data_IF_411561796829
#
_entry.id   IF_411561796829
#
_cell.length_a   1.000
_cell.length_b   1.000
_cell.length_c   1.000
_cell.angle_alpha   90.00
_cell.angle_beta   90.00
_cell.angle_gamma   90.00
#
_symmetry.space_group_name_H-M   'P 1'
#
loop_
_entity.id
_entity.type
_entity.pdbx_description
1 polymer ?
#
# COMPACT_ATOMS: atom_id res chain seq x y z
N UNK A 1 15.37 7.76 11.15
CA UNK A 1 14.91 8.19 9.79
C UNK A 1 13.64 7.62 9.04
N UNK A 2 12.72 7.96 8.85
CA UNK A 2 11.11 7.21 8.56
C UNK A 2 11.34 6.37 7.55
N UNK A 3 10.50 5.14 7.84
CA UNK A 3 10.25 4.58 6.48
C UNK A 3 9.10 4.27 6.28
N UNK A 4 8.88 4.95 4.63
CA UNK A 4 7.41 4.56 4.43
C UNK A 4 6.75 3.49 3.34
N UNK A 5 5.79 2.95 3.07
CA UNK A 5 5.70 1.54 2.52
C UNK A 5 4.61 1.84 1.73
N UNK A 6 4.59 1.84 0.39
CA UNK A 6 3.38 2.04 -0.48
C UNK A 6 3.19 0.56 -1.10
N UNK A 7 1.61 0.71 -0.86
CA UNK A 7 1.32 -0.86 -1.75
C UNK A 7 1.15 -0.47 -3.46
N UNK A 8 1.05 -1.12 -4.52
CA UNK A 8 1.14 -0.49 -5.76
C UNK A 8 0.39 -1.83 -6.52
N UNK A 9 -0.55 -1.44 -6.29
CA UNK A 9 -1.71 -2.81 -7.64
C UNK A 9 -1.64 -2.08 -8.87
N UNK A 10 -1.28 -3.50 -10.19
CA UNK A 10 -1.18 -2.97 -11.45
C UNK A 10 -2.25 -3.89 -12.07
N UNK A 11 -2.75 -3.86 -13.15
CA UNK A 11 -3.41 -4.46 -13.84
C UNK A 11 -2.90 -5.16 -15.27
N UNK A 12 -1.41 -4.70 -14.87
CA UNK A 12 -0.67 -6.03 -16.38
C UNK A 12 -0.24 -6.77 -16.10
N UNK A 13 -0.69 -7.60 -17.13
CA UNK A 13 -0.19 -9.37 -17.15
C UNK A 13 0.75 -9.40 -17.56
N UNK A 14 1.67 -8.73 -17.84
CA UNK A 14 2.97 -8.86 -18.30
C UNK A 14 4.18 -7.96 -16.92
N UNK A 15 5.07 -9.06 -16.09
CA UNK A 15 5.69 -8.67 -15.42
C UNK A 15 6.50 -7.36 -15.60
N UNK A 16 7.14 -7.20 -16.99
CA UNK A 16 7.91 -6.04 -17.01
C UNK A 16 7.28 -4.84 -17.63
N UNK A 17 6.39 -4.84 -18.03
CA UNK A 17 4.88 -3.46 -18.36
C UNK A 17 4.64 -3.35 -16.62
N UNK A 18 4.14 -4.50 -16.46
CA UNK A 18 3.84 -3.93 -14.30
C UNK A 18 4.96 -3.28 -13.79
N UNK A 19 6.28 -3.44 -13.90
CA UNK A 19 6.94 -3.10 -13.16
C UNK A 19 7.05 -1.56 -13.72
N UNK A 20 6.98 -1.29 -14.69
CA UNK A 20 7.18 0.16 -15.55
C UNK A 20 6.04 0.99 -15.09
N UNK A 21 4.63 0.45 -14.71
CA UNK A 21 3.74 0.69 -14.00
C UNK A 21 4.28 1.17 -12.35
N UNK A 22 4.76 -0.18 -11.62
CA UNK A 22 4.99 0.73 -10.45
C UNK A 22 5.26 1.83 -10.22
N UNK A 23 6.91 1.84 -11.03
CA UNK A 23 7.78 3.35 -10.84
C UNK A 23 7.37 4.28 -11.20
N UNK A 24 6.06 4.41 -12.38
CA UNK A 24 5.17 5.83 -12.46
C UNK A 24 4.50 5.59 -11.54
N UNK A 25 3.75 5.01 -10.84
CA UNK A 25 2.82 5.34 -9.62
C UNK A 25 3.91 5.43 -8.18
N UNK A 26 4.46 5.14 -8.07
CA UNK A 26 5.79 5.57 -7.03
C UNK A 26 6.04 6.78 -7.32
N UNK A 27 6.67 7.21 -8.39
CA UNK A 27 6.93 8.77 -9.17
C UNK A 27 5.80 9.58 -8.59
N UNK A 28 4.46 9.36 -9.17
CA UNK A 28 3.03 9.85 -9.48
C UNK A 28 3.32 10.23 -7.99
N UNK A 29 3.63 9.19 -6.89
CA UNK A 29 3.04 9.28 -5.40
C UNK A 29 4.06 10.50 -4.86
N UNK A 30 5.51 10.19 -5.14
CA UNK A 30 6.70 11.69 -4.38
C UNK A 30 6.11 12.82 -5.18
N UNK A 31 5.73 13.21 -6.16
CA UNK A 31 5.69 14.31 -6.76
C UNK A 31 4.38 14.93 -6.26
N UNK A 32 3.08 14.16 -5.67
CA UNK A 32 1.67 14.19 -5.37
C UNK A 32 1.96 14.46 -3.48
N UNK A 33 2.42 13.88 -3.12
CA UNK A 33 2.75 13.76 -1.02
C UNK A 33 3.81 13.92 -0.98
N UNK A 34 4.78 14.25 -2.00
CA UNK A 34 6.53 14.63 -1.44
C UNK A 34 6.56 16.23 -0.59
N UNK A 35 5.82 16.36 0.63
CA UNK A 35 6.27 17.52 1.49
C UNK A 35 7.67 16.34 2.21
N UNK A 36 8.10 15.45 1.62
CA UNK A 36 9.05 14.33 2.48
C UNK A 36 10.30 14.46 1.61
N UNK A 37 11.24 14.93 2.42
CA UNK A 37 12.89 14.45 1.81
C UNK A 37 13.18 13.02 1.38
N UNK A 38 12.93 12.64 0.55
CA UNK A 38 13.24 11.26 0.16
C UNK A 38 14.67 10.82 -0.16
N UNK A 39 15.19 9.98 0.88
CA UNK A 39 16.48 9.67 0.96
C UNK A 39 16.61 8.42 -0.36
N UNK A 40 16.01 7.67 -0.21
CA UNK A 40 16.25 6.79 -0.81
C UNK A 40 14.76 5.80 -1.06
N UNK A 41 14.89 4.93 -2.25
CA UNK A 41 13.36 4.50 -2.52
C UNK A 41 13.81 2.64 -3.44
N UNK A 42 13.52 2.10 -2.46
CA UNK A 42 13.26 0.47 -3.33
C UNK A 42 12.12 -0.29 -3.36
N UNK A 43 12.16 -1.60 -4.13
CA UNK A 43 11.16 -2.23 -4.49
C UNK A 43 11.50 -3.35 -3.67
N UNK A 44 10.39 -3.37 -2.55
CA UNK A 44 11.35 -4.29 -1.69
C UNK A 44 10.62 -5.77 -1.72
N UNK A 45 9.41 -6.03 -2.21
CA UNK A 45 8.53 -7.02 -2.76
C UNK A 45 7.77 -7.01 -4.13
N UNK A 46 7.48 -7.83 -4.87
CA UNK A 46 6.36 -8.48 -5.86
C UNK A 46 5.50 -9.44 -6.34
N UNK A 47 4.88 -9.69 -6.13
CA UNK A 47 3.78 -11.09 -6.38
C UNK A 47 2.70 -10.71 -7.14
N UNK A 48 2.10 -11.69 -7.40
CA UNK A 48 0.88 -11.76 -8.71
C UNK A 48 -0.15 -11.69 -7.65
N UNK A 49 -1.58 -11.00 -8.09
CA UNK A 49 -2.37 -10.51 -7.03
C UNK A 49 -2.95 -12.08 -6.87
N UNK A 50 -3.31 -12.32 -7.81
CA UNK A 50 -4.50 -14.34 -7.85
C UNK A 50 -3.27 -14.94 -6.60
N UNK A 51 -2.13 -14.75 -6.39
CA UNK A 51 -1.33 -15.66 -5.58
C UNK A 51 -1.50 -15.70 -4.30
N UNK A 52 -1.83 -13.81 -4.02
CA UNK A 52 -1.47 -13.18 -2.80
C UNK A 52 -2.62 -13.27 -2.17
N UNK A 53 -4.14 -13.45 -2.67
CA UNK A 53 -5.41 -13.94 -2.69
C UNK A 53 -5.46 -14.95 -2.15
N UNK A 54 -5.06 -16.04 -2.33
CA UNK A 54 -5.21 -17.69 -1.94
C UNK A 54 -4.47 -17.55 -0.65
N UNK A 55 -4.01 -16.35 -0.51
CA UNK A 55 -3.31 -16.29 1.03
C UNK A 55 -4.20 -15.36 2.60
N UNK A 56 -4.76 -14.58 1.45
CA UNK A 56 -5.38 -13.64 2.46
C UNK A 56 -6.87 -13.69 3.35
N UNK A 57 -6.64 -13.33 4.44
CA UNK A 57 -7.67 -14.24 5.53
C UNK A 57 -8.28 -12.06 5.64
N UNK A 58 -9.66 -12.40 6.32
CA UNK A 58 -10.67 -11.09 6.95
C UNK A 58 -9.28 -10.53 7.85
N UNK A 59 -9.34 -9.20 8.07
CA UNK A 59 -8.76 -8.41 8.89
C UNK A 59 -8.64 -8.67 10.06
N UNK A 60 -8.29 -8.87 11.35
CA UNK A 60 -8.29 -8.70 12.35
C UNK A 60 -7.86 -7.72 13.95
N UNK A 61 -8.87 -7.05 14.75
CA UNK A 61 -7.93 -5.99 15.32
C UNK A 61 -6.71 -6.11 15.94
N UNK A 62 -5.73 -5.29 15.08
CA UNK A 62 -4.59 -4.92 15.99
C UNK A 62 -4.34 -4.19 17.12
N UNK A 63 -3.08 -4.87 18.15
CA UNK A 63 -3.05 -3.40 19.24
C UNK A 63 -1.56 -2.65 18.55
N UNK A 64 -2.07 -2.04 17.57
CA UNK A 64 -1.70 -0.81 17.42
C UNK A 64 -2.07 0.94 17.28
N UNK A 65 -1.42 1.68 17.75
CA UNK A 65 -2.09 3.23 17.16
C UNK A 65 -1.46 3.47 16.25
N UNK A 66 -0.27 2.56 15.62
CA UNK A 66 0.22 3.14 13.78
C UNK A 66 -1.27 3.23 12.79
N UNK A 67 -1.75 4.62 12.56
CA UNK A 67 -2.66 4.32 11.67
C UNK A 67 -2.34 3.72 10.37
N UNK A 68 -0.98 3.50 9.89
CA UNK A 68 -0.49 2.86 8.39
C UNK A 68 -0.46 0.70 8.91
N UNK A 69 -1.07 0.79 10.25
CA UNK A 69 -0.38 -0.85 10.59
C UNK A 69 -1.77 -1.33 10.20
N UNK A 70 -1.08 -2.79 9.24
CA UNK A 70 -1.89 -3.92 8.53
C UNK A 70 -1.56 -5.22 9.12
N UNK A 71 -2.42 -5.89 8.81
CA UNK A 71 -1.61 -7.50 9.44
C UNK A 71 0.27 -8.05 8.66
N UNK A 72 -0.09 -7.27 8.13
CA UNK A 72 1.26 -7.60 7.03
C UNK A 72 2.48 -6.69 6.91
N UNK A 73 2.35 -5.98 8.02
CA UNK A 73 2.88 -4.57 8.29
C UNK A 73 2.52 -3.00 8.20
N UNK A 74 3.46 -2.04 8.73
CA UNK A 74 2.88 -0.62 7.92
C UNK A 74 2.38 -0.29 6.57
N UNK A 75 1.55 -0.53 6.00
CA UNK A 75 1.16 0.62 4.56
C UNK A 75 1.09 1.68 5.03
N UNK A 76 1.53 2.56 4.25
CA UNK A 76 1.33 4.01 4.24
C UNK A 76 0.54 4.34 3.49
N UNK A 77 0.26 3.76 2.18
CA UNK A 77 -0.35 4.69 1.12
C UNK A 77 -0.67 3.33 0.09
N UNK A 78 -1.69 3.33 -0.61
CA UNK A 78 -2.56 2.17 -1.36
C UNK A 78 -2.95 2.99 -2.82
N UNK A 79 -1.95 2.26 -3.58
CA UNK A 79 -2.87 2.76 -5.01
C UNK A 79 -3.46 1.78 -5.51
N UNK A 80 -4.49 2.11 -5.88
CA UNK A 80 -5.59 0.78 -6.37
C UNK A 80 -6.34 1.55 -6.76
N UNK A 81 -7.42 1.15 -7.86
CA UNK A 81 -8.37 1.67 -9.03
C UNK A 81 -8.11 2.95 -9.14
N UNK A 82 -7.01 3.33 -9.83
CA UNK A 82 -6.85 4.92 -10.32
C UNK A 82 -6.27 5.47 -9.44
N UNK A 83 -5.96 5.47 -8.10
CA UNK A 83 -5.97 6.56 -6.83
C UNK A 83 -5.50 6.04 -5.54
N UNK A 84 -4.38 7.13 -5.24
CA UNK A 84 -4.13 6.76 -4.09
C UNK A 84 -5.02 6.65 -2.44
N UNK A 85 -4.77 5.68 -1.93
CA UNK A 85 -5.48 5.90 -0.49
C UNK A 85 -4.75 5.95 0.51
N UNK A 86 -4.90 6.51 1.61
CA UNK A 86 -4.43 6.83 2.88
C UNK A 86 -5.01 6.27 3.92
N UNK A 87 -4.11 6.04 5.16
CA UNK A 87 -5.63 6.13 6.37
C UNK A 87 -6.27 7.06 6.77
N UNK A 88 -6.23 8.05 6.53
CA UNK A 88 -7.46 9.31 6.48
C UNK A 88 -8.46 9.38 4.97
N UNK A 89 -7.90 8.35 3.91
CA UNK A 89 -8.92 8.87 3.37
C UNK A 89 -9.46 7.82 2.17
N UNK A 90 -8.95 6.52 3.09
CA UNK A 90 -9.98 5.43 2.79
C UNK A 90 -11.09 5.24 3.19
N UNK A 91 -12.04 4.32 2.69
CA UNK A 91 -13.07 3.91 2.66
C UNK A 91 -13.01 3.94 3.76
N UNK A 92 -14.80 4.03 4.64
CA UNK A 92 -15.01 3.07 5.85
C UNK A 92 -15.17 1.91 5.99
N UNK A 93 -15.03 0.95 7.43
CA UNK A 93 -15.02 -0.22 7.27
C UNK A 93 -16.22 -0.88 6.92
N UNK A 94 -16.78 -1.88 6.54
CA UNK A 94 -18.16 -2.61 6.72
C UNK A 94 -18.48 -2.71 7.83
N UNK A 95 -19.91 -3.16 8.10
CA UNK A 95 -20.93 -3.24 9.06
C UNK A 95 -19.72 -4.15 10.14
N UNK A 96 -20.08 -5.53 9.76
CA UNK A 96 -19.04 -6.29 9.87
C UNK A 96 -17.65 -7.03 10.25
N UNK A 97 -16.75 -5.01 10.56
CA UNK A 97 -15.67 -4.68 10.45
C UNK A 97 -14.88 -5.76 11.87
N UNK A 98 -15.44 -6.13 12.77
CA UNK A 98 -15.48 -6.99 14.07
C UNK A 98 -13.76 -6.46 14.35
N UNK A 99 -14.00 -5.25 14.84
CA UNK A 99 -12.92 -4.33 15.29
C UNK A 99 -11.70 -3.61 15.21
N UNK A 100 -11.32 -4.41 13.52
CA UNK A 100 -10.19 -4.19 12.96
C UNK A 100 -10.52 -2.36 12.02
N UNK A 101 -9.57 -1.64 12.09
CA UNK A 101 -9.73 -0.17 11.22
C UNK A 101 -10.31 -0.42 9.90
N UNK A 102 -10.84 0.80 9.74
CA UNK A 102 -11.40 0.85 8.30
C UNK A 102 -9.87 0.74 7.38
N UNK A 103 -8.84 1.40 7.80
CA UNK A 103 -7.56 1.04 6.35
C UNK A 103 -6.77 -0.38 6.72
N UNK A 104 -7.25 -1.28 7.78
CA UNK A 104 -7.20 -2.75 7.52
C UNK A 104 -7.83 -3.38 6.32
N UNK A 105 -9.23 -2.72 6.27
CA UNK A 105 -10.08 -3.47 5.25
C UNK A 105 -9.85 -2.65 4.33
N UNK A 106 -9.52 -1.71 4.21
CA UNK A 106 -9.06 -0.75 2.78
C UNK A 106 -7.99 -1.75 2.28
N UNK A 107 -6.75 -2.03 2.96
CA UNK A 107 -5.47 -2.84 2.36
C UNK A 107 -6.25 -4.39 2.11
N UNK A 108 -7.15 -4.97 2.81
CA UNK A 108 -7.29 -6.14 2.69
C UNK A 108 -8.46 -6.19 0.98
N UNK A 109 -9.59 -5.27 1.02
CA UNK A 109 -9.94 -5.25 0.28
C UNK A 109 -9.46 -4.76 -1.28
N UNK A 110 -8.64 -4.06 -1.58
CA UNK A 110 -7.39 -3.95 -2.63
C UNK A 110 -6.96 -4.96 -3.22
N UNK A 111 -6.44 -6.03 -1.94
CA UNK A 111 -5.92 -6.86 -2.68
C UNK A 111 -6.93 -8.32 -3.07
N UNK A 112 -7.91 -8.24 -2.38
CA UNK A 112 -9.27 -9.06 -2.53
C UNK A 112 -9.88 -8.86 -4.12
N UNK A 113 -9.74 -7.08 -4.28
CA UNK A 113 -10.51 -6.90 -5.81
C UNK A 113 -9.91 -6.10 -6.71
N UNK A 114 -8.25 -6.05 -6.56
CA UNK A 114 -7.77 -6.21 -7.70
C UNK A 114 -7.70 -7.00 -8.53
N UNK A 115 -6.66 -6.76 -10.02
CA UNK A 115 -6.43 -7.90 -11.19
C UNK A 115 -6.22 -8.81 -10.91
N UNK A 116 -6.92 -10.07 -11.52
CA UNK A 116 -6.31 -11.39 -11.13
C UNK A 116 -5.52 -12.25 -12.18
N UNK A 117 -5.09 -11.17 -13.02
CA UNK A 117 -3.64 -11.09 -14.01
C UNK A 117 -2.67 -9.80 -13.45
N UNK A 118 -3.07 -8.87 -12.63
CA UNK A 118 -2.14 -8.16 -12.59
C UNK A 118 -1.27 -8.85 -11.24
N UNK A 119 -0.26 -7.38 -11.04
CA UNK A 119 0.64 -7.49 -9.55
C UNK A 119 0.97 -6.36 -8.61
N UNK A 120 1.40 -7.21 -7.89
CA UNK A 120 1.19 -6.39 -6.34
C UNK A 120 2.49 -5.64 -5.86
N UNK A 121 2.79 -4.50 -5.64
CA UNK A 121 4.74 -4.59 -5.40
C UNK A 121 4.62 -3.43 -4.17
N UNK A 122 5.36 -4.00 -3.23
CA UNK A 122 5.65 -2.95 -2.58
C UNK A 122 7.14 -2.09 -2.07
N UNK A 123 6.55 -1.05 -2.39
CA UNK A 123 7.61 -0.11 -2.51
C UNK A 123 8.37 0.48 -1.40
N UNK A 124 9.28 0.97 -0.78
CA UNK A 124 9.75 1.25 0.41
C UNK A 124 10.81 2.84 -0.10
N UNK A 125 9.96 3.44 0.78
CA UNK A 125 10.37 5.31 1.26
C UNK A 125 11.29 5.35 2.11
N UNK A 126 12.52 5.75 2.22
CA UNK A 126 13.38 6.14 3.43
C UNK A 126 13.27 7.63 3.01
N UNK A 127 12.56 8.13 4.38
CA UNK A 127 12.24 10.04 4.48
C UNK A 127 13.12 10.24 5.51
N UNK A 128 14.08 11.61 5.40
CA UNK A 128 14.95 12.10 5.83
C UNK A 128 14.29 12.29 7.30
N UNK A 129 15.03 12.37 8.88
CA UNK A 129 14.35 13.02 9.89
C UNK A 129 14.29 14.62 9.44
N UNK A 130 13.01 14.73 9.51
CA UNK A 130 13.34 16.66 9.91
C UNK A 130 13.96 16.76 10.90
N UNK A 131 14.74 17.73 10.96
CA UNK A 131 15.68 17.88 11.99
C UNK A 131 14.68 19.10 12.79
N UNK A 132 14.47 18.74 13.70
CA UNK A 132 13.64 19.82 15.22
C UNK A 132 14.55 20.82 15.26
N UNK A 133 14.29 22.07 14.59
CA UNK A 133 15.52 23.47 14.46
C UNK A 133 14.54 23.96 15.73
#
# INVERSE_FOLDING_TARGET
MARRSLLIIVNEPVLDTAMGRVLEHAAEYVDTFGDLDIEHQELYAVSSVSRLRKTLRPPRPLNSHDPAATEYGPIHAIWDAGRWLTPGTCPAAPPDHRGATPWQWAHYRALQQGPSGGYVALWDLGVAEESAA
#
